data_IF_949486631557
#
_entry.id   IF_949486631557
#
_cell.length_a   1.000
_cell.length_b   1.000
_cell.length_c   1.000
_cell.angle_alpha   90.00
_cell.angle_beta   90.00
_cell.angle_gamma   90.00
#
_symmetry.space_group_name_H-M   'P 1'
#
loop_
_entity.id
_entity.type
_entity.pdbx_description
1 polymer ?
#
# COMPACT_ATOMS: atom_id res chain seq x y z
N UNK A 1 9.46 -13.36 -1.97
CA UNK A 1 8.32 -12.59 -1.11
C UNK A 1 8.43 -11.28 -1.72
N UNK A 2 7.06 -10.47 -2.10
CA UNK A 2 6.66 -9.08 -2.41
C UNK A 2 6.28 -8.57 -0.58
N UNK A 3 6.74 -7.31 -0.96
CA UNK A 3 6.19 -6.12 0.40
C UNK A 3 5.06 -5.87 0.69
N UNK A 4 4.10 -6.25 -0.48
CA UNK A 4 2.26 -6.78 -0.34
C UNK A 4 1.92 -8.11 0.89
N UNK A 5 2.83 -8.89 0.12
CA UNK A 5 2.88 -10.77 0.91
C UNK A 5 3.64 -10.20 2.31
N UNK A 6 4.32 -9.50 2.14
CA UNK A 6 5.28 -9.47 3.85
C UNK A 6 4.22 -8.87 4.88
N UNK A 7 3.64 -7.87 4.20
CA UNK A 7 2.33 -6.78 4.93
C UNK A 7 1.77 -7.44 5.22
N UNK A 8 0.59 -8.32 4.69
CA UNK A 8 -0.33 -9.56 4.81
C UNK A 8 0.15 -10.85 6.09
N UNK A 9 1.71 -11.49 5.67
CA UNK A 9 2.14 -12.09 6.65
C UNK A 9 2.44 -11.34 8.09
N UNK A 10 3.01 -10.38 8.03
CA UNK A 10 3.27 -9.58 9.80
C UNK A 10 1.73 -9.28 9.87
N UNK A 11 0.49 -9.00 9.74
CA UNK A 11 -0.87 -8.67 9.93
C UNK A 11 -1.65 -10.41 10.09
N UNK A 12 -1.14 -11.20 9.71
CA UNK A 12 -1.54 -12.87 9.82
C UNK A 12 -0.36 -12.95 11.56
N UNK A 13 0.30 -12.93 11.74
CA UNK A 13 1.39 -13.16 12.55
C UNK A 13 1.15 -12.16 14.08
N UNK A 14 0.16 -10.87 13.36
CA UNK A 14 -0.25 -10.24 14.57
C UNK A 14 0.83 -8.82 14.94
N UNK A 15 2.08 -8.94 14.28
CA UNK A 15 3.61 -7.75 14.29
C UNK A 15 3.19 -6.61 13.78
N UNK A 16 2.61 -5.66 14.57
CA UNK A 16 2.20 -4.61 13.78
C UNK A 16 3.21 -3.54 13.54
N UNK A 17 3.85 -3.55 14.51
CA UNK A 17 5.14 -2.87 14.56
C UNK A 17 5.53 -3.22 12.86
N UNK A 18 6.00 -4.49 12.19
CA UNK A 18 6.57 -4.72 11.42
C UNK A 18 5.54 -4.57 9.72
N UNK A 19 4.25 -4.71 10.32
CA UNK A 19 3.05 -4.29 9.51
C UNK A 19 3.16 -2.84 8.78
N UNK A 20 3.46 -1.90 9.99
CA UNK A 20 3.64 -0.12 10.19
C UNK A 20 4.43 -0.39 9.08
N UNK A 21 5.96 -0.91 9.62
CA UNK A 21 7.44 -0.88 8.66
C UNK A 21 6.99 -0.75 7.22
N UNK A 22 6.32 -2.53 6.74
CA UNK A 22 6.70 -2.34 5.27
C UNK A 22 5.55 -1.35 4.77
N UNK A 23 4.07 -1.17 5.50
CA UNK A 23 3.22 -0.76 5.20
C UNK A 23 3.74 1.12 4.71
N UNK A 24 4.73 1.45 5.55
CA UNK A 24 5.77 2.22 4.87
C UNK A 24 6.58 2.62 3.83
N UNK A 25 7.35 1.77 3.68
CA UNK A 25 8.24 0.97 2.58
C UNK A 25 7.31 0.84 1.22
N UNK A 26 6.11 0.37 1.32
CA UNK A 26 5.16 0.39 0.17
C UNK A 26 4.53 1.62 -0.46
N UNK A 27 4.58 2.02 0.54
CA UNK A 27 4.34 3.65 0.42
C UNK A 27 5.43 4.76 -0.35
N UNK A 28 5.93 4.35 -0.35
CA UNK A 28 7.77 4.77 -0.41
C UNK A 28 7.67 4.36 -2.11
N UNK A 29 7.82 3.26 -1.93
CA UNK A 29 8.02 2.05 -3.65
C UNK A 29 6.53 2.52 -4.59
N UNK A 30 5.69 2.78 -4.01
CA UNK A 30 4.48 2.45 -5.06
C UNK A 30 3.66 1.21 -4.53
N UNK A 31 2.32 1.52 -4.07
CA UNK A 31 1.56 0.46 -3.73
C UNK A 31 1.01 -0.68 -5.00
N UNK A 32 1.22 -1.54 -5.03
CA UNK A 32 0.67 -2.50 -5.88
C UNK A 32 -0.61 -2.71 -5.40
N UNK A 33 -1.49 -2.68 -6.09
CA UNK A 33 -2.93 -2.94 -5.42
C UNK A 33 -3.37 -4.39 -5.73
N UNK A 34 -3.00 -5.08 -7.43
CA UNK A 34 -3.21 -6.34 -7.35
C UNK A 34 -2.31 -6.96 -7.09
N UNK A 35 -1.42 -7.17 -6.17
CA UNK A 35 -0.53 -8.09 -4.97
C UNK A 35 -0.93 -8.01 -3.83
N UNK A 36 -1.67 -6.90 -3.63
CA UNK A 36 -2.72 -6.89 -2.10
C UNK A 36 -3.55 -7.35 -2.32
N UNK A 37 -4.51 -7.36 -3.16
CA UNK A 37 -5.79 -8.51 -3.67
C UNK A 37 -4.99 -9.73 -3.41
N UNK A 38 -4.30 -9.88 -4.14
CA UNK A 38 -3.93 -11.46 -4.41
C UNK A 38 -3.92 -12.19 -3.07
N UNK A 39 -3.13 -11.12 -2.08
CA UNK A 39 -2.51 -11.35 -1.06
C UNK A 39 -3.16 -11.61 0.04
N UNK A 40 -4.50 -10.95 0.08
CA UNK A 40 -5.99 -10.76 0.77
C UNK A 40 -6.72 -11.64 0.40
N UNK A 41 -6.77 -12.27 -0.65
CA UNK A 41 -7.68 -13.26 -1.13
C UNK A 41 -7.18 -14.77 -1.02
N UNK A 42 -5.50 -14.65 -0.26
CA UNK A 42 -5.81 -15.88 0.79
C UNK A 42 -6.05 -16.07 2.12
N UNK A 43 -6.70 -14.65 2.32
CA UNK A 43 -6.45 -14.41 4.00
C UNK A 43 -7.27 -13.01 4.21
N UNK A 44 -8.72 -13.14 3.89
CA UNK A 44 -10.13 -12.13 3.61
C UNK A 44 -9.96 -11.29 4.74
N UNK A 45 -10.28 -11.95 5.92
CA UNK A 45 -10.12 -11.48 7.44
C UNK A 45 -9.49 -10.66 7.80
N UNK A 46 -8.15 -10.68 7.35
CA UNK A 46 -7.05 -9.15 7.11
C UNK A 46 -7.64 -8.17 6.71
N UNK A 47 -8.48 -8.02 5.59
CA UNK A 47 -8.62 -6.53 4.99
C UNK A 47 -8.74 -5.01 5.77
N UNK A 48 -9.59 -5.49 6.87
CA UNK A 48 -10.03 -4.42 7.74
C UNK A 48 -8.82 -3.82 8.75
N UNK A 49 -8.08 -4.77 8.79
CA UNK A 49 -6.61 -4.58 9.43
C UNK A 49 -6.09 -4.08 9.03
N UNK A 50 -5.49 -4.73 7.86
CA UNK A 50 -4.84 -4.04 6.31
C UNK A 50 -5.37 -2.27 6.07
N UNK A 51 -6.20 -1.91 5.91
CA UNK A 51 -6.53 -0.70 5.98
C UNK A 51 -6.63 0.60 7.17
N UNK A 52 -6.54 -0.56 8.49
CA UNK A 52 -6.38 0.21 9.55
C UNK A 52 -5.33 0.32 10.07
N UNK A 53 -3.79 -0.12 9.25
CA UNK A 53 -2.65 -0.18 9.35
C UNK A 53 -2.16 0.83 8.44
N UNK A 54 -2.91 1.02 7.16
CA UNK A 54 -2.10 1.59 5.55
C UNK A 54 -3.03 3.40 6.61
N UNK A 55 -3.94 3.18 7.08
CA UNK A 55 -4.74 4.68 7.17
C UNK A 55 -3.56 5.25 8.48
N UNK A 56 -3.18 4.23 9.66
CA UNK A 56 -2.05 4.81 11.09
C UNK A 56 -1.21 5.09 9.97
N UNK A 57 -0.49 4.49 9.40
CA UNK A 57 1.30 5.27 8.69
C UNK A 57 1.10 6.24 7.66
N UNK A 58 -0.25 6.38 6.92
CA UNK A 58 -0.57 7.13 4.98
C UNK A 58 -1.95 7.61 6.08
N UNK A 59 -1.75 8.93 6.58
CA UNK A 59 -3.51 9.71 6.86
C UNK A 59 -3.93 10.32 5.36
N UNK A 60 -4.26 8.88 4.54
CA UNK A 60 -4.41 9.58 3.04
C UNK A 60 -5.97 8.36 3.26
N UNK A 61 -7.44 9.38 2.51
CA UNK A 61 -8.66 8.79 2.83
C UNK A 61 -8.33 7.53 1.62
N UNK A 62 -8.81 6.55 2.06
CA UNK A 62 -9.27 4.85 1.45
C UNK A 62 -9.88 5.27 -0.01
N UNK A 63 -10.57 6.30 -0.44
CA UNK A 63 -10.75 6.66 -1.75
C UNK A 63 -9.69 7.50 -2.38
N UNK A 64 -8.75 8.26 -2.01
CA UNK A 64 -7.52 8.62 -2.66
C UNK A 64 -6.16 7.57 -2.95
N UNK A 65 -5.83 6.59 -1.75
CA UNK A 65 -5.32 5.32 -2.15
C UNK A 65 -5.93 4.69 -3.44
N UNK A 66 -7.23 4.60 -3.76
CA UNK A 66 -7.80 3.61 -4.36
C UNK A 66 -7.40 4.34 -5.86
N UNK A 67 -8.17 5.67 -5.50
CA UNK A 67 -7.54 6.53 -6.79
C UNK A 67 -5.94 6.68 -7.19
N UNK A 68 -4.87 6.45 -6.28
CA UNK A 68 -3.55 6.40 -6.69
C UNK A 68 -3.20 5.08 -6.99
N UNK A 69 -3.82 4.15 -6.68
CA UNK A 69 -3.53 2.72 -6.95
C UNK A 69 -3.71 2.51 -8.61
N UNK A 70 -5.07 3.03 -8.93
CA UNK A 70 -5.48 3.49 -10.49
C UNK A 70 -4.75 3.89 -11.23
N UNK A 71 -4.45 5.41 -10.70
CA UNK A 71 -3.10 5.89 -11.11
C UNK A 71 -1.73 5.46 -11.42
N UNK A 72 -1.24 4.81 -10.16
CA UNK A 72 -0.13 4.50 -10.16
C UNK A 72 0.19 2.79 -11.39
N UNK A 73 -0.74 2.12 -12.04
CA UNK A 73 -0.71 1.41 -12.24
C UNK A 73 -0.80 1.84 -14.10
N UNK A 74 -1.30 2.95 -14.07
CA UNK A 74 -1.01 3.85 -15.15
C UNK A 74 0.32 4.95 -15.04
N UNK A 75 0.47 5.32 -14.60
CA UNK A 75 2.09 5.74 -13.96
C UNK A 75 3.05 4.98 -14.31
N UNK A 76 3.08 3.69 -14.40
CA UNK A 76 4.49 2.79 -15.45
C UNK A 76 4.41 3.51 -16.91
N UNK A 77 3.62 4.56 -17.13
CA UNK A 77 3.94 5.78 -18.71
C UNK A 77 4.07 6.93 -18.01
N UNK A 78 4.61 7.50 -16.81
CA UNK A 78 5.10 8.23 -16.45
C UNK A 78 6.33 8.80 -15.54
N UNK A 79 7.26 8.40 -15.86
CA UNK A 79 8.75 8.27 -15.99
C UNK A 79 9.27 10.06 -15.41
N UNK A 80 7.68 11.10 -15.65
CA UNK A 80 8.42 12.51 -15.68
C UNK A 80 7.27 13.34 -15.05
N UNK A 81 7.36 13.42 -13.61
CA UNK A 81 6.74 14.66 -12.73
C UNK A 81 7.30 15.01 -11.85
N UNK A 82 8.51 15.49 -12.26
CA UNK A 82 9.04 16.76 -11.41
C UNK A 82 8.68 17.68 -12.06
N UNK A 83 7.72 18.36 -11.52
CA UNK A 83 6.89 19.96 -10.91
C UNK A 83 6.04 20.21 -10.47
N UNK A 84 7.14 20.73 -9.51
CA UNK A 84 5.73 21.53 -8.29
C UNK A 84 7.35 22.01 -7.07
N UNK A 85 8.52 22.86 -7.85
CA UNK A 85 8.88 23.94 -7.35
C UNK A 85 8.71 24.96 -8.10
N UNK A 86 8.14 25.73 -7.40
CA UNK A 86 7.89 27.58 -6.77
C UNK A 86 8.32 28.37 -8.20
N UNK A 87 7.81 28.66 -8.62
CA UNK A 87 8.11 30.26 -8.66
C UNK A 87 6.43 31.28 -9.12
#
# INVERSE_FOLDING_TARGET
MTLEEELIAALASGDKERAKTVARELHARGLDAAAIEAALAAQPHLEEQLWATLNEVIPISRRALKRRAIRAAEERDWGDWEEGRRR
#
